data_IF_343382733517
#
_entry.id   IF_343382733517
#
_cell.length_a   1.000
_cell.length_b   1.000
_cell.length_c   1.000
_cell.angle_alpha   90.00
_cell.angle_beta   90.00
_cell.angle_gamma   90.00
#
_symmetry.space_group_name_H-M   'P 1'
#
loop_
_entity.id
_entity.type
_entity.pdbx_description
1 polymer ?
#
# COMPACT_ATOMS: atom_id res chain seq x y z
N UNK A 1 -1.74 1.64 -8.47
CA UNK A 1 -0.99 2.39 -7.60
C UNK A 1 0.54 1.44 -7.56
N UNK A 2 1.79 2.69 -7.77
CA UNK A 2 3.19 2.12 -7.33
C UNK A 2 3.30 2.37 -6.00
N UNK A 3 3.97 1.30 -5.42
CA UNK A 3 4.41 1.32 -3.96
C UNK A 3 6.05 2.28 -3.87
N UNK A 4 6.39 2.81 -3.31
CA UNK A 4 7.80 3.09 -3.15
C UNK A 4 8.21 1.44 -2.19
N UNK A 5 10.22 1.84 -2.38
CA UNK A 5 10.51 0.43 -1.81
C UNK A 5 10.35 0.44 -0.49
N UNK A 6 10.29 1.19 0.27
CA UNK A 6 9.61 0.96 1.78
C UNK A 6 8.55 0.62 2.01
N UNK A 7 7.64 0.85 1.36
CA UNK A 7 5.97 0.34 1.14
C UNK A 7 6.27 -0.84 0.41
N UNK A 8 7.02 -1.14 -0.38
CA UNK A 8 7.06 -2.78 -1.14
C UNK A 8 7.41 -3.52 0.27
N UNK A 9 8.66 -2.96 0.80
CA UNK A 9 9.19 -4.13 1.96
C UNK A 9 8.21 -4.21 3.43
N UNK A 10 7.33 -3.12 3.43
CA UNK A 10 6.34 -2.95 4.40
C UNK A 10 5.32 -4.39 4.14
N UNK A 11 4.69 -4.31 2.76
CA UNK A 11 4.06 -5.54 2.25
C UNK A 11 4.11 -6.43 2.15
N UNK A 12 5.67 -6.91 1.93
CA UNK A 12 6.82 -8.36 1.77
C UNK A 12 6.58 -8.62 3.16
N UNK A 13 6.59 -7.91 4.29
CA UNK A 13 6.64 -8.53 5.45
C UNK A 13 5.92 -8.63 6.15
N UNK A 14 4.51 -8.36 5.41
CA UNK A 14 3.21 -8.41 5.82
C UNK A 14 2.77 -10.11 5.54
N UNK A 15 3.05 -10.15 3.98
CA UNK A 15 2.74 -11.52 3.63
C UNK A 15 3.60 -12.45 3.68
N UNK A 16 4.82 -12.14 4.63
CA UNK A 16 5.51 -13.22 4.88
C UNK A 16 5.29 -14.02 6.28
N UNK A 17 3.55 -13.76 6.41
CA UNK A 17 3.63 -14.53 7.83
C UNK A 17 2.79 -16.01 6.94
N UNK A 18 2.10 -15.84 5.62
CA UNK A 18 1.67 -16.48 4.97
C UNK A 18 2.34 -17.63 4.46
N UNK A 19 1.80 -18.86 4.12
CA UNK A 19 3.05 -19.78 3.44
C UNK A 19 3.17 -19.08 1.85
N UNK A 20 4.55 -19.79 1.65
CA UNK A 20 5.31 -19.25 0.61
C UNK A 20 4.52 -19.76 -1.13
N UNK A 21 3.81 -20.23 -1.15
CA UNK A 21 2.98 -21.15 -1.92
C UNK A 21 1.54 -20.32 -2.32
N UNK A 22 1.41 -19.38 -0.99
CA UNK A 22 0.19 -18.95 -0.84
C UNK A 22 -0.64 -17.39 -1.55
N UNK A 23 -1.49 -17.91 -3.06
CA UNK A 23 -1.49 -16.97 -3.78
C UNK A 23 -1.31 -15.66 -3.81
N UNK A 24 -1.88 -14.71 -2.51
CA UNK A 24 -1.44 -13.44 -2.26
C UNK A 24 -0.09 -13.11 -2.95
N UNK A 25 1.04 -14.05 -2.27
CA UNK A 25 2.34 -13.65 -2.67
C UNK A 25 2.60 -13.20 -3.60
N UNK A 26 2.09 -14.95 -4.47
CA UNK A 26 2.20 -14.80 -6.05
C UNK A 26 2.05 -14.12 -6.81
N UNK A 27 0.82 -13.27 -6.13
CA UNK A 27 0.07 -12.21 -6.73
C UNK A 27 0.69 -10.59 -6.40
N UNK A 28 1.16 -10.99 -5.39
CA UNK A 28 2.05 -9.89 -5.24
C UNK A 28 3.06 -9.15 -6.33
N UNK A 29 3.98 -10.85 -5.94
CA UNK A 29 5.24 -10.68 -6.92
C UNK A 29 5.42 -10.73 -8.49
N UNK A 30 4.19 -10.99 -8.98
CA UNK A 30 3.41 -10.37 -10.46
C UNK A 30 2.89 -9.08 -10.49
N UNK A 31 2.83 -8.29 -9.12
CA UNK A 31 2.66 -6.81 -9.50
C UNK A 31 1.05 -6.58 -9.15
N UNK A 32 0.24 -7.90 -8.74
CA UNK A 32 -1.07 -7.19 -8.35
C UNK A 32 -1.45 -5.67 -8.21
N UNK A 33 -2.55 -5.11 -8.31
CA UNK A 33 -3.04 -4.47 -7.55
C UNK A 33 -3.56 -4.48 -5.84
N UNK A 34 -3.79 -3.52 -4.69
CA UNK A 34 -3.83 -3.76 -3.61
C UNK A 34 -5.51 -4.49 -3.75
N UNK A 35 -6.37 -4.12 -4.63
CA UNK A 35 -7.81 -4.47 -4.52
C UNK A 35 -7.96 -6.63 -4.66
N UNK A 36 -6.90 -6.50 -5.39
CA UNK A 36 -6.59 -8.02 -5.97
C UNK A 36 -6.07 -8.98 -5.18
N UNK A 37 -5.42 -8.40 -4.16
CA UNK A 37 -4.85 -8.73 -3.19
C UNK A 37 -5.75 -9.00 -1.50
N UNK A 38 -6.44 -8.07 -1.62
CA UNK A 38 -7.60 -7.96 -0.83
C UNK A 38 -8.34 -8.97 -1.04
N UNK A 39 -9.13 -9.20 -2.07
CA UNK A 39 -9.67 -10.25 -2.44
C UNK A 39 -9.11 -11.71 -1.91
N UNK A 40 -7.81 -12.26 -2.19
CA UNK A 40 -7.02 -13.19 -1.70
C UNK A 40 -6.86 -13.31 -0.69
N UNK A 41 -6.65 -12.74 0.09
CA UNK A 41 -6.75 -12.41 2.23
C UNK A 41 -8.12 -12.38 2.55
N UNK A 42 -9.11 -12.39 1.86
CA UNK A 42 -10.08 -12.05 2.59
C UNK A 42 -10.62 -13.02 3.44
N UNK A 43 -11.00 -12.85 5.30
CA UNK A 43 -10.87 -13.37 6.11
C UNK A 43 -9.58 -13.52 6.82
N UNK A 44 -8.57 -12.76 6.11
CA UNK A 44 -7.32 -13.63 7.42
C UNK A 44 -6.43 -12.03 7.82
N UNK A 45 -6.33 -12.35 9.19
CA UNK A 45 -6.17 -10.85 9.65
C UNK A 45 -4.86 -9.84 9.32
N UNK A 46 -4.46 -10.63 8.48
CA UNK A 46 -2.74 -9.84 7.04
C UNK A 46 -3.91 -8.58 6.28
N UNK A 47 -5.11 -9.46 6.10
CA UNK A 47 -5.94 -7.87 5.27
C UNK A 47 -5.82 -6.76 5.76
N UNK A 48 -6.26 -6.56 7.39
CA UNK A 48 -6.16 -5.66 8.60
C UNK A 48 -4.44 -4.89 8.48
N UNK A 49 -3.50 -5.45 8.39
CA UNK A 49 -2.35 -5.27 8.42
C UNK A 49 -1.81 -4.34 7.16
N UNK A 50 -2.34 -4.71 6.04
CA UNK A 50 -2.22 -4.34 4.28
C UNK A 50 -3.23 -3.34 4.55
N UNK A 51 -4.33 -3.20 4.77
CA UNK A 51 -5.37 -1.89 4.59
C UNK A 51 -4.29 -0.50 5.27
N UNK A 52 -3.81 -0.81 6.18
CA UNK A 52 -3.00 0.34 7.21
C UNK A 52 -1.95 0.52 6.39
N UNK A 53 -0.72 -0.35 5.89
CA UNK A 53 0.38 -0.05 5.02
C UNK A 53 -0.23 1.09 3.80
N UNK A 54 -1.63 0.36 3.08
CA UNK A 54 -2.08 1.45 2.03
C UNK A 54 -2.52 2.45 2.22
N UNK A 55 -3.33 2.80 3.30
CA UNK A 55 -3.44 3.46 3.93
C UNK A 55 -2.81 4.83 4.03
N UNK A 56 -1.26 4.65 4.77
CA UNK A 56 -0.32 5.40 5.08
C UNK A 56 0.33 5.85 3.90
N UNK A 57 0.66 4.81 3.02
CA UNK A 57 0.68 4.98 1.59
C UNK A 57 0.33 6.45 0.75
N UNK A 58 -1.20 6.44 1.24
CA UNK A 58 -1.92 6.95 0.11
C UNK A 58 -1.96 8.41 1.04
N UNK A 59 -2.14 8.18 2.24
CA UNK A 59 -2.19 10.10 3.20
C UNK A 59 -0.78 10.43 2.82
N UNK A 60 0.42 9.87 2.74
CA UNK A 60 1.66 10.61 2.66
C UNK A 60 0.97 11.61 1.39
N UNK A 61 1.07 10.51 0.21
CA UNK A 61 0.94 11.25 -0.95
C UNK A 61 -0.22 12.11 -1.05
N UNK A 62 -1.33 12.05 -0.29
CA UNK A 62 -2.39 13.26 -0.24
C UNK A 62 -1.70 14.67 0.17
N UNK A 63 -0.96 14.20 1.11
CA UNK A 63 -0.36 15.38 2.38
C UNK A 63 0.78 16.07 1.04
N UNK A 64 1.14 15.32 0.80
CA UNK A 64 2.45 15.74 -0.65
C UNK A 64 1.49 16.51 -1.59
N UNK A 65 0.58 15.85 -1.74
CA UNK A 65 -0.46 16.95 -3.00
C UNK A 65 -0.74 18.16 -2.76
N UNK A 66 -1.05 18.61 -1.21
CA UNK A 66 -1.74 19.69 -0.75
C UNK A 66 -0.80 20.56 -0.55
N UNK A 67 0.70 20.36 0.02
CA UNK A 67 1.56 21.54 0.04
C UNK A 67 2.09 22.51 -1.17
N UNK A 68 1.12 22.32 -2.31
CA UNK A 68 1.51 22.52 -3.57
C UNK A 68 0.68 24.29 -3.67
N UNK A 69 -0.86 24.07 -3.24
CA UNK A 69 -1.88 25.10 -4.06
C UNK A 69 -1.34 26.19 -2.39
N UNK A 70 -1.09 25.77 -1.41
CA UNK A 70 -0.93 27.04 -0.82
C UNK A 70 -0.07 28.12 -0.72
N UNK A 71 0.79 28.23 -2.10
CA UNK A 71 2.32 28.84 -2.86
C UNK A 71 2.01 30.07 -3.72
N UNK A 72 -0.01 30.22 -3.97
CA UNK A 72 -0.28 30.79 -4.79
C UNK A 72 -1.07 32.08 -3.94
N UNK A 73 -1.05 32.48 -2.77
CA UNK A 73 -1.92 33.48 -1.86
C UNK A 73 -1.26 34.34 -1.65
N UNK A 74 0.55 33.90 -1.53
CA UNK A 74 1.51 35.35 -1.08
C UNK A 74 2.59 35.71 -1.80
N UNK A 75 1.74 36.59 -2.96
CA UNK A 75 2.71 37.66 -3.32
C UNK A 75 1.97 39.24 -3.09
N UNK A 76 2.56 39.71 -2.56
CA UNK A 76 2.12 41.12 -1.48
C UNK A 76 1.28 42.21 -2.69
#
# INVERSE_FOLDING_TARGET
MKLDQQEREAVLRALSVLPHDHPARIAFDQGADPIALMHLLEGDETVENLKEIWLAAYERRCLSGCASRDEHKRRP
#
